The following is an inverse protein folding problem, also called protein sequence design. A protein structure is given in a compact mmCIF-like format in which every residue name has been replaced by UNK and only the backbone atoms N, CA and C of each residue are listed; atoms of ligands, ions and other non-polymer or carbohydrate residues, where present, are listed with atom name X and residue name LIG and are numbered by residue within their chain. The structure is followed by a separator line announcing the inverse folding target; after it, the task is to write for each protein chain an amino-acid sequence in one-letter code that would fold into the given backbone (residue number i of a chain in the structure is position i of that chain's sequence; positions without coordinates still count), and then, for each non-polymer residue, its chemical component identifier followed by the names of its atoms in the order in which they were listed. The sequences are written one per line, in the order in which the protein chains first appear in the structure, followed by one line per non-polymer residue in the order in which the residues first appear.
data_IF_527849852619
#
_entry.id   IF_527849852619
#
_cell.length_a   1.000
_cell.length_b   1.000
_cell.length_c   1.000
_cell.angle_alpha   90.00
_cell.angle_beta   90.00
_cell.angle_gamma   90.00
#
_symmetry.space_group_name_H-M   'P 1'
#
loop_
_entity.id
_entity.type
_entity.pdbx_description
1 polymer ?
#
# COMPACT_ATOMS: atom_id res chain seq x y z
N UNK A 1 -13.59 -5.11 -26.64
CA UNK A 1 -13.30 -5.16 -25.41
C UNK A 1 -11.61 -3.81 -25.30
N UNK A 2 -12.07 -3.14 -23.50
CA UNK A 2 -11.15 -1.77 -23.98
C UNK A 2 -10.11 -2.42 -23.30
N UNK A 3 -8.89 -2.65 -23.95
CA UNK A 3 -7.56 -2.83 -22.80
C UNK A 3 -6.92 -2.07 -21.67
N UNK A 4 -7.28 -0.50 -22.22
CA UNK A 4 -7.22 0.54 -21.09
C UNK A 4 -7.72 0.36 -20.03
N UNK A 5 -9.12 -0.43 -20.23
CA UNK A 5 -9.44 -0.49 -18.39
C UNK A 5 -9.33 -1.49 -18.05
N UNK A 6 -9.00 -2.93 -18.05
CA UNK A 6 -7.71 -4.00 -18.12
C UNK A 6 -6.75 -3.16 -17.21
N UNK A 7 -6.00 -2.73 -18.54
CA UNK A 7 -4.28 -1.93 -17.63
C UNK A 7 -4.63 -1.38 -17.08
N UNK A 8 -5.86 -0.30 -16.17
CA UNK A 8 -5.88 0.53 -15.05
C UNK A 8 -5.71 -0.25 -14.16
N UNK A 9 -6.85 -1.24 -14.35
CA UNK A 9 -7.22 -1.97 -13.03
C UNK A 9 -5.61 -3.11 -12.55
N UNK A 10 -5.28 -3.44 -13.54
CA UNK A 10 -3.81 -3.85 -13.21
C UNK A 10 -2.97 -3.06 -12.59
N UNK A 11 -2.81 -1.89 -12.91
CA UNK A 11 -1.75 -0.94 -12.45
C UNK A 11 -2.14 -0.74 -11.29
N UNK A 12 -3.77 -0.87 -11.29
CA UNK A 12 -3.99 -0.02 -9.41
C UNK A 12 -4.01 -1.27 -8.38
N UNK A 13 -4.19 -2.74 -9.06
CA UNK A 13 -3.54 -3.51 -8.15
C UNK A 13 -2.46 -3.80 -7.85
N UNK A 14 -1.33 -3.94 -9.00
CA UNK A 14 -0.04 -3.36 -8.93
C UNK A 14 0.43 -2.51 -7.73
N UNK A 15 0.09 -1.35 -7.71
CA UNK A 15 0.15 0.32 -6.88
C UNK A 15 -0.46 -0.59 -5.57
N UNK A 16 -1.50 -0.93 -5.13
CA UNK A 16 -1.98 -1.00 -3.79
C UNK A 16 -0.61 -2.12 -3.34
N UNK A 17 -0.52 -3.13 -3.71
CA UNK A 17 0.74 -3.84 -3.91
C UNK A 17 1.71 -3.06 -2.84
N UNK A 18 2.40 -2.97 -4.16
CA UNK A 18 3.28 -1.99 -4.05
C UNK A 18 3.67 -1.06 -2.67
N UNK A 19 2.77 -0.07 -2.19
CA UNK A 19 2.61 0.12 -1.37
C UNK A 19 2.58 -0.54 -0.08
N UNK A 20 1.77 -1.12 -0.04
CA UNK A 20 1.33 -2.37 1.14
C UNK A 20 3.17 -3.26 1.25
N UNK A 21 3.42 -3.74 0.28
CA UNK A 21 4.94 -4.15 0.12
C UNK A 21 5.77 -3.12 1.13
N UNK A 22 5.40 -1.74 0.32
CA UNK A 22 6.44 -0.74 0.80
C UNK A 22 6.25 -0.63 3.17
N UNK A 23 4.83 -0.31 3.07
CA UNK A 23 4.78 -0.35 5.03
C UNK A 23 5.43 -1.16 5.49
N UNK A 24 4.82 -2.79 4.93
CA UNK A 24 5.52 -4.15 5.62
C UNK A 24 6.63 -4.00 5.88
N UNK A 25 7.84 -3.75 4.51
CA UNK A 25 9.39 -3.63 4.68
C UNK A 25 9.21 -2.81 5.76
N UNK A 26 8.98 -1.05 6.21
CA UNK A 26 9.77 -0.22 6.77
C UNK A 26 9.09 -0.63 8.63
N UNK A 27 7.54 -1.09 7.87
CA UNK A 27 6.92 -1.50 9.39
C UNK A 27 6.29 0.12 9.95
N UNK A 28 6.93 0.87 10.03
CA UNK A 28 6.13 2.39 10.26
C UNK A 28 6.83 3.38 9.14
N UNK A 29 5.55 4.07 8.62
CA UNK A 29 6.14 4.90 7.48
C UNK A 29 5.17 6.12 7.71
N UNK A 30 4.83 6.67 6.79
CA UNK A 30 4.49 8.38 6.13
C UNK A 30 4.05 8.23 4.42
N UNK A 31 2.71 9.36 4.68
CA UNK A 31 2.67 9.38 3.45
C UNK A 31 3.78 10.07 2.66
N UNK A 32 3.67 10.61 3.24
CA UNK A 32 5.11 11.75 2.43
C UNK A 32 6.21 10.99 2.09
N UNK A 33 6.94 10.14 3.34
CA UNK A 33 7.98 9.05 2.98
C UNK A 33 7.15 7.57 1.73
N UNK A 34 6.02 7.38 2.06
CA UNK A 34 5.41 6.71 0.37
C UNK A 34 5.49 7.40 -0.66
N UNK A 35 4.94 8.68 -0.83
CA UNK A 35 5.36 9.14 -2.05
C UNK A 35 7.00 9.33 -2.95
N UNK A 36 7.83 9.70 -1.78
CA UNK A 36 8.96 10.25 -2.01
C UNK A 36 9.48 9.27 -2.49
N UNK A 37 9.78 7.80 -1.77
CA UNK A 37 10.51 6.59 -1.98
C UNK A 37 9.93 5.72 -3.25
N UNK A 38 8.78 5.64 -3.49
CA UNK A 38 7.96 5.21 -4.54
C UNK A 38 7.37 5.67 -5.84
N UNK A 39 8.38 7.52 -5.88
CA UNK A 39 8.14 7.76 -6.55
C UNK A 39 6.47 8.04 -7.23
N UNK A 40 5.59 7.96 -6.43
CA UNK A 40 3.90 7.85 -6.73
C UNK A 40 3.68 9.10 -6.68
N UNK A 41 2.64 9.30 -7.17
CA UNK A 41 1.73 10.93 -6.91
C UNK A 41 0.75 10.87 -5.70
N UNK A 42 0.87 11.64 -5.00
CA UNK A 42 -0.33 11.75 -3.45
C UNK A 42 -1.30 11.11 -3.86
N UNK A 43 -2.13 11.54 -4.82
CA UNK A 43 -3.29 10.88 -4.74
C UNK A 43 -3.55 9.53 -4.93
N UNK A 44 -2.41 9.06 -5.46
CA UNK A 44 -2.38 7.56 -5.80
C UNK A 44 -2.48 7.01 -4.62
N UNK A 45 -1.47 7.21 -3.76
CA UNK A 45 -0.88 7.28 -2.20
C UNK A 45 -1.73 6.95 -2.15
N UNK A 46 -3.06 8.57 -1.66
CA UNK A 46 -3.97 8.55 -0.37
C UNK A 46 -4.93 7.37 -0.95
N UNK A 47 -5.51 7.27 -2.34
CA UNK A 47 -6.55 6.14 -2.59
C UNK A 47 -5.81 5.05 -1.96
N UNK A 48 -4.77 4.55 -2.06
CA UNK A 48 -4.28 3.67 -2.02
C UNK A 48 -4.53 2.87 -0.19
N UNK A 49 -3.46 4.14 0.57
CA UNK A 49 -3.93 4.25 1.57
C UNK A 49 -5.08 3.85 2.42
N UNK A 50 -6.07 4.73 1.52
CA UNK A 50 -7.88 4.39 2.08
C UNK A 50 -8.39 3.35 1.57
N UNK A 51 -8.01 2.74 0.62
CA UNK A 51 -8.34 1.04 0.42
C UNK A 51 -7.96 0.36 1.25
N UNK A 52 -6.07 0.62 1.65
CA UNK A 52 -5.89 -0.66 2.90
C UNK A 52 -6.36 -0.28 4.14
N UNK A 53 -6.55 0.78 4.34
CA UNK A 53 -7.22 0.92 5.50
C UNK A 53 -8.57 0.55 5.89
N UNK A 54 -9.66 0.72 4.64
CA UNK A 54 -10.83 0.22 4.50
C UNK A 54 -10.59 -1.46 4.52
N UNK A 55 -9.77 -1.82 4.39
CA UNK A 55 -9.49 -3.48 4.51
C UNK A 55 -9.32 -3.82 5.48
N UNK A 56 -8.63 -3.17 6.26
CA UNK A 56 -8.47 -3.48 7.51
C UNK A 56 -7.04 -4.17 7.59
N UNK A 57 -5.95 -3.31 6.47
CA UNK A 57 -4.46 -4.14 6.33
C UNK A 57 -3.62 -3.53 7.07
N UNK A 58 -4.18 -2.23 7.07
CA UNK A 58 -3.24 -0.44 7.70
C UNK A 58 -3.91 -0.13 8.70
N UNK A 59 -3.08 0.69 9.16
CA UNK A 59 -3.50 1.68 10.86
C UNK A 59 -3.13 3.12 10.39
N UNK A 60 -3.32 4.44 10.95
CA UNK A 60 -3.06 4.96 10.78
C UNK A 60 -3.18 5.51 12.51
N UNK A 61 -1.92 5.68 13.36
CA UNK A 61 -1.77 5.40 14.91
C UNK A 61 -0.73 6.31 15.03
N UNK A 62 -1.02 7.94 15.86
CA UNK A 62 0.00 8.25 16.17
C UNK A 62 0.99 8.99 14.80
N UNK A 63 1.78 9.97 15.87
CA UNK A 63 2.97 11.09 14.45
C UNK A 63 3.88 10.96 14.96
N UNK A 64 4.53 11.24 14.07
CA UNK A 64 6.09 11.00 14.54
C UNK A 64 6.27 11.90 14.84
N UNK A 65 7.83 12.43 15.52
CA UNK A 65 8.48 13.54 16.03
C UNK A 65 9.05 14.41 15.62
N UNK A 66 8.28 15.45 15.87
CA UNK A 66 8.64 16.66 14.10
C UNK A 66 9.71 17.66 15.51
N UNK A 67 10.97 18.17 14.54
CA UNK A 67 11.88 19.33 15.03
C UNK A 67 10.93 20.62 14.67
N UNK A 68 9.70 20.66 14.12
CA UNK A 68 9.17 22.45 13.60
C UNK A 68 8.31 21.70 12.82
N UNK A 69 7.31 22.57 12.43
CA UNK A 69 6.35 22.03 11.24
C UNK A 69 5.21 21.18 11.40
N UNK A 70 4.78 20.39 10.36
CA UNK A 70 3.56 19.36 10.50
C UNK A 70 4.05 18.07 11.02
N UNK A 71 3.14 17.68 11.93
CA UNK A 71 3.97 16.41 12.35
C UNK A 71 2.76 15.31 11.32
N UNK A 72 4.10 14.40 11.18
CA UNK A 72 3.66 13.22 10.11
C UNK A 72 2.69 12.23 10.66
N UNK A 73 1.50 11.92 10.31
CA UNK A 73 0.94 10.66 10.72
C UNK A 73 1.94 9.27 10.73
N UNK A 74 1.73 8.39 11.49
CA UNK A 74 2.15 6.73 11.47
C UNK A 74 1.33 6.45 11.17
N UNK A 75 1.69 5.69 9.72
CA UNK A 75 0.99 4.47 8.67
C UNK A 75 1.94 2.74 9.14
N UNK A 76 0.87 1.81 9.76
CA UNK A 76 1.50 0.56 9.36
C UNK A 76 0.77 -0.45 9.51
N UNK A 77 1.36 -1.41 9.41
CA UNK A 77 0.59 -2.92 9.14
C UNK A 77 -0.21 -3.11 10.35
N UNK A 78 -1.59 -3.61 10.41
CA UNK A 78 -2.30 -3.69 11.39
C UNK A 78 -2.02 -5.83 11.99
N UNK A 79 -1.33 -5.57 13.12
CA UNK A 79 -1.02 -6.47 13.57
C UNK A 79 -1.52 -7.90 13.70
N UNK A 80 -3.00 -7.80 14.19
CA UNK A 80 -3.76 -8.55 14.85
C UNK A 80 -4.14 -9.48 13.48
N UNK A 81 -3.70 -9.08 12.03
CA UNK A 81 -4.16 -9.94 11.21
C UNK A 81 -2.96 -10.52 10.26
N UNK A 82 -2.03 -10.35 10.55
CA UNK A 82 -1.05 -10.98 9.84
C UNK A 82 -0.63 -12.28 9.21
N UNK A 83 -1.38 -13.18 9.61
CA UNK A 83 -1.32 -14.46 9.06
C UNK A 83 -2.47 -14.40 7.59
N UNK A 84 -3.99 -13.73 8.20
CA UNK A 84 -4.95 -13.33 7.11
C UNK A 84 -4.25 -12.76 5.83
N UNK A 85 -3.56 -11.63 6.10
CA UNK A 85 -2.59 -10.76 5.28
C UNK A 85 -1.37 -11.58 4.59
N UNK A 86 -0.96 -12.50 5.09
CA UNK A 86 0.32 -13.11 4.50
C UNK A 86 -0.91 -13.86 3.50
N UNK A 87 -1.51 -14.91 3.62
CA UNK A 87 -2.43 -15.61 2.59
C UNK A 87 -2.91 -15.11 1.40
N UNK A 88 -3.39 -13.58 1.84
CA UNK A 88 -3.95 -13.02 0.50
C UNK A 88 -2.79 -12.23 -0.46
N UNK A 89 -2.24 -11.52 0.99
CA UNK A 89 -1.12 -11.26 0.01
C UNK A 89 -0.66 -12.38 -0.98
N UNK A 90 0.45 -13.58 -0.85
CA UNK A 90 0.81 -14.27 -1.94
C UNK A 90 -0.16 -14.87 -2.59
N UNK A 91 -1.48 -15.01 -2.30
CA UNK A 91 -2.57 -15.35 -3.35
C UNK A 91 -2.79 -14.21 -4.39
N UNK A 92 -2.65 -13.19 -4.05
CA UNK A 92 -2.39 -11.83 -5.06
C UNK A 92 -1.12 -11.79 -5.92
N UNK A 93 -0.06 -12.22 -5.15
CA UNK A 93 1.42 -11.87 -5.99
C UNK A 93 1.36 -13.49 -6.75
N UNK A 94 0.99 -14.24 -5.99
CA UNK A 94 0.74 -15.24 -7.41
C UNK A 94 -0.05 -15.37 -8.74
N UNK A 95 -0.96 -14.73 -8.05
CA UNK A 95 -1.88 -14.72 -9.52
C UNK A 95 -1.48 -13.23 -10.44
N UNK A 96 -0.50 -12.56 -9.82
CA UNK A 96 0.10 -11.18 -10.59
C UNK A 96 1.66 -11.92 -11.41
N UNK A 97 1.89 -12.88 -10.67
CA UNK A 97 2.94 -13.43 -11.58
C UNK A 97 2.79 -14.57 -12.46
N UNK A 98 1.41 -15.74 -12.26
CA UNK A 98 1.17 -15.94 -12.88
C UNK A 98 0.36 -15.59 -14.55
N UNK A 99 -0.30 -14.17 -14.64
CA UNK A 99 -0.28 -13.52 -15.21
C UNK A 99 0.91 -13.19 -16.60
N UNK A 100 2.10 -12.77 -15.76
CA UNK A 100 2.90 -12.30 -16.05
C UNK A 100 3.61 -13.39 -17.05
N UNK A 101 3.67 -14.76 -16.65
CA UNK A 101 4.26 -16.17 -17.25
C UNK A 101 3.29 -15.96 -18.35
N UNK A 102 2.30 -15.75 -18.64
CA UNK A 102 1.90 -15.97 -19.45
C UNK A 102 1.48 -14.94 -20.70
#
# INVERSE_FOLDING_TARGET
MNKKSVTTLTLKQINKHTVYQYIYRQRETSKFQIVQDLNMGLSTVSQNLTTLEKEGLIERNGYFASTGGRKAQIIRIVPDLKIAIGIGILKSMFHLVAVDLY
#
